data_IF_848955557664
#
_entry.id   IF_848955557664
#
_cell.length_a   1.000
_cell.length_b   1.000
_cell.length_c   1.000
_cell.angle_alpha   90.00
_cell.angle_beta   90.00
_cell.angle_gamma   90.00
#
_symmetry.space_group_name_H-M   'P 1'
#
loop_
_entity.id
_entity.type
_entity.pdbx_description
1 polymer ?
#
# COMPACT_ATOMS: atom_id res chain seq x y z
N UNK A 1 -10.15 22.33 30.70
CA UNK A 1 -8.87 20.89 30.70
C UNK A 1 -9.49 20.01 29.62
N UNK A 2 -11.00 20.41 29.17
CA UNK A 2 -11.67 18.97 28.64
C UNK A 2 -11.52 18.73 26.63
N UNK A 3 -10.92 20.25 26.23
CA UNK A 3 -10.89 20.07 24.75
C UNK A 3 -9.83 19.67 24.08
N UNK A 4 -8.39 20.10 24.35
CA UNK A 4 -7.36 19.35 24.67
C UNK A 4 -6.82 17.99 24.60
N UNK A 5 -7.66 17.54 25.58
CA UNK A 5 -7.39 16.03 25.80
C UNK A 5 -8.25 15.55 24.56
N UNK A 6 -9.23 15.51 24.25
CA UNK A 6 -10.31 15.07 22.91
C UNK A 6 -9.46 15.32 21.85
N UNK A 7 -9.22 16.71 21.21
CA UNK A 7 -8.26 17.16 20.05
C UNK A 7 -7.33 15.94 20.29
N UNK A 8 -5.98 15.81 21.48
CA UNK A 8 -4.81 14.61 21.28
C UNK A 8 -6.01 13.21 21.12
N UNK A 9 -6.93 12.62 21.20
CA UNK A 9 -7.22 11.15 21.25
C UNK A 9 -8.02 11.27 20.14
N UNK A 10 -8.81 11.90 19.21
CA UNK A 10 -8.56 12.25 18.08
C UNK A 10 -7.68 12.59 17.32
N UNK A 11 -6.79 13.30 17.32
CA UNK A 11 -5.35 13.04 16.44
C UNK A 11 -4.44 11.72 16.49
N UNK A 12 -4.45 10.92 17.50
CA UNK A 12 -3.66 9.57 17.72
C UNK A 12 -4.94 8.55 16.91
N UNK A 13 -6.30 9.00 16.79
CA UNK A 13 -7.06 7.72 16.14
C UNK A 13 -6.78 8.06 14.93
N UNK A 14 -6.85 9.01 13.97
CA UNK A 14 -6.23 9.66 12.69
C UNK A 14 -5.30 9.03 12.29
N UNK A 15 -4.21 8.99 13.26
CA UNK A 15 -2.87 8.27 13.17
C UNK A 15 -2.74 7.16 12.55
N UNK A 16 -3.88 6.35 13.66
CA UNK A 16 -3.78 4.72 13.56
C UNK A 16 -4.37 4.21 12.19
N UNK A 17 -5.77 4.92 11.86
CA UNK A 17 -6.39 4.86 10.45
C UNK A 17 -5.60 5.21 9.78
N UNK A 18 -4.42 5.88 9.03
CA UNK A 18 -3.73 6.55 8.40
C UNK A 18 -2.45 5.14 8.06
N UNK A 19 -2.25 4.81 9.49
CA UNK A 19 -1.19 3.94 9.41
C UNK A 19 -1.77 2.82 8.94
N UNK A 20 -3.06 2.16 9.35
CA UNK A 20 -3.70 0.91 8.76
C UNK A 20 -3.85 1.22 6.87
N UNK A 21 -3.95 2.69 7.06
CA UNK A 21 -4.67 2.99 5.45
C UNK A 21 -3.14 2.31 4.22
N UNK A 22 -1.94 3.23 4.83
CA UNK A 22 -0.87 3.01 4.68
C UNK A 22 -0.36 1.41 4.50
N UNK A 23 -0.79 0.68 5.54
CA UNK A 23 -0.73 -1.00 5.35
C UNK A 23 -1.32 -1.58 3.98
N UNK A 24 -2.37 -1.39 3.92
CA UNK A 24 -3.23 -1.90 3.06
C UNK A 24 -2.83 -1.32 1.44
N UNK A 25 -2.41 0.27 1.27
CA UNK A 25 -1.74 0.56 0.30
C UNK A 25 -0.50 -0.24 -0.22
N UNK A 26 0.21 -1.16 0.41
CA UNK A 26 1.23 -2.26 0.28
C UNK A 26 0.29 -3.52 -0.36
N UNK A 27 -0.50 -3.97 0.53
CA UNK A 27 -1.36 -5.49 0.10
C UNK A 27 -2.12 -4.99 -1.69
N UNK A 28 -2.05 -3.38 -1.61
CA UNK A 28 -3.56 -3.51 -3.14
C UNK A 28 -1.82 -3.30 -4.13
N UNK A 29 -0.45 -2.67 -4.07
CA UNK A 29 0.28 -2.77 -5.09
C UNK A 29 0.89 -4.26 -5.40
N UNK A 30 0.37 -4.54 -4.41
CA UNK A 30 1.06 -6.45 -4.83
C UNK A 30 -0.27 -7.75 -5.46
N UNK A 31 -1.35 -7.17 -4.92
CA UNK A 31 -2.12 -7.15 -5.71
C UNK A 31 -2.70 -6.90 -7.32
N UNK A 32 -2.43 -5.72 -7.29
CA UNK A 32 -1.82 -4.90 -8.89
C UNK A 32 -0.85 -5.87 -9.50
N UNK A 33 0.82 -6.26 -9.46
CA UNK A 33 1.88 -6.74 -9.55
C UNK A 33 1.29 -8.39 -9.73
N UNK A 34 0.08 -9.17 -9.04
CA UNK A 34 -0.25 -10.50 -9.27
C UNK A 34 -1.17 -10.09 -10.70
N UNK A 35 -1.65 -8.94 -10.63
CA UNK A 35 -2.66 -8.97 -12.14
C UNK A 35 -2.35 -8.57 -13.17
N UNK A 36 -0.81 -7.75 -13.03
CA UNK A 36 -0.18 -8.14 -14.18
C UNK A 36 0.37 -9.47 -14.73
N UNK A 37 1.20 -10.13 -13.92
CA UNK A 37 1.54 -11.05 -14.24
C UNK A 37 0.24 -11.82 -14.94
N UNK A 38 -0.67 -11.99 -14.55
CA UNK A 38 -2.04 -12.87 -15.02
C UNK A 38 -2.38 -12.30 -16.23
N UNK A 39 -2.26 -10.85 -16.44
CA UNK A 39 -2.72 -10.71 -18.01
C UNK A 39 -1.32 -11.06 -18.90
N UNK A 40 -0.15 -11.12 -18.68
CA UNK A 40 1.04 -11.42 -19.58
C UNK A 40 0.78 -13.04 -19.98
N UNK A 41 0.22 -13.83 -18.80
CA UNK A 41 0.50 -15.26 -18.87
C UNK A 41 -1.35 -15.48 -20.04
N UNK A 42 -2.18 -14.61 -20.12
CA UNK A 42 -3.41 -14.78 -20.65
C UNK A 42 -3.08 -13.91 -22.49
N UNK A 43 -1.95 -13.27 -22.43
CA UNK A 43 -1.68 -13.09 -23.83
C UNK A 43 -1.65 -13.88 -24.66
N UNK A 44 -2.35 -13.23 -25.91
CA UNK A 44 -2.84 -14.22 -27.40
C UNK A 44 -0.74 -14.41 -27.88
N UNK A 45 0.17 -14.07 -27.69
CA UNK A 45 1.49 -14.17 -28.07
C UNK A 45 2.26 -14.18 -26.58
N UNK A 46 2.44 -15.22 -25.93
CA UNK A 46 3.20 -14.89 -24.22
C UNK A 46 4.87 -15.20 -24.51
N UNK A 47 5.62 -14.28 -24.37
CA UNK A 47 6.75 -14.03 -23.65
C UNK A 47 7.17 -15.36 -22.73
N UNK A 48 8.53 -15.76 -22.93
CA UNK A 48 9.25 -16.61 -22.13
C UNK A 48 8.91 -16.47 -20.66
N UNK A 49 8.80 -15.01 -20.27
CA UNK A 49 9.00 -14.21 -19.15
C UNK A 49 7.52 -14.17 -18.27
N UNK A 50 6.81 -14.15 -19.41
CA UNK A 50 5.27 -14.26 -19.33
C UNK A 50 4.64 -15.46 -18.53
N UNK A 51 5.22 -16.59 -19.65
CA UNK A 51 4.75 -17.89 -19.05
C UNK A 51 5.94 -18.69 -17.74
N UNK A 52 6.80 -18.06 -17.43
CA UNK A 52 7.78 -18.41 -16.04
C UNK A 52 7.62 -17.16 -15.78
N UNK A 53 6.61 -16.58 -14.92
CA UNK A 53 7.27 -14.80 -14.03
C UNK A 53 8.05 -15.18 -12.88
N UNK A 54 8.67 -14.48 -12.37
CA UNK A 54 9.38 -14.27 -11.08
C UNK A 54 8.20 -13.69 -10.06
N UNK A 55 7.90 -14.57 -9.50
CA UNK A 55 6.85 -14.38 -8.53
C UNK A 55 7.25 -13.81 -7.04
N UNK A 56 8.47 -13.52 -6.99
CA UNK A 56 9.05 -13.47 -6.07
C UNK A 56 8.49 -12.21 -5.27
N UNK A 57 8.28 -11.02 -5.88
CA UNK A 57 7.72 -10.07 -5.14
C UNK A 57 5.85 -9.71 -4.64
N UNK A 58 4.99 -11.48 -5.27
CA UNK A 58 3.79 -11.74 -4.93
C UNK A 58 3.98 -12.37 -3.73
N UNK A 59 5.42 -13.15 -3.49
CA UNK A 59 5.23 -14.25 -2.80
C UNK A 59 5.84 -13.68 -1.01
N UNK A 60 5.90 -12.12 -0.79
CA UNK A 60 6.84 -11.57 -0.08
C UNK A 60 6.09 -11.72 1.01
N UNK A 61 7.10 -12.56 2.33
CA UNK A 61 6.46 -13.21 3.42
C UNK A 61 5.58 -11.88 4.46
N UNK A 62 6.31 -10.16 4.54
CA UNK A 62 5.75 -9.79 5.17
C UNK A 62 4.07 -9.13 4.29
N UNK A 63 4.22 -9.15 3.41
CA UNK A 63 2.90 -8.66 2.89
C UNK A 63 2.15 -10.06 2.98
N UNK A 64 2.46 -11.01 2.91
CA UNK A 64 1.50 -12.55 2.90
C UNK A 64 0.85 -12.16 4.47
N UNK A 65 1.82 -11.74 5.42
CA UNK A 65 1.64 -11.76 6.50
C UNK A 65 0.08 -10.62 6.63
N UNK A 66 0.96 -9.13 6.12
CA UNK A 66 -0.46 -8.65 6.21
C UNK A 66 -1.92 -9.01 5.36
N UNK A 67 -1.94 -9.65 4.65
CA UNK A 67 -3.35 -9.90 3.88
C UNK A 67 -3.84 -11.13 4.67
N UNK A 68 -3.12 -11.82 5.43
CA UNK A 68 -3.41 -12.53 6.47
C UNK A 68 -3.61 -12.20 7.76
N UNK A 69 -3.81 -10.66 8.37
CA UNK A 69 -4.14 -10.63 9.43
C UNK A 69 -5.23 -9.71 9.42
N UNK A 70 -6.38 -10.79 10.22
CA UNK A 70 -7.78 -10.53 10.14
C UNK A 70 -8.28 -9.29 11.16
N UNK A 71 -7.17 -9.17 12.19
CA UNK A 71 -7.51 -7.33 13.29
C UNK A 71 -7.54 -6.20 11.86
N UNK A 72 -6.07 -6.70 11.14
CA UNK A 72 -6.19 -5.59 10.19
C UNK A 72 -7.21 -5.24 9.17
N UNK A 73 -7.58 -6.84 8.56
CA UNK A 73 -8.57 -6.64 7.66
C UNK A 73 -10.16 -6.14 8.41
N UNK A 74 -10.77 -6.68 9.44
CA UNK A 74 -11.65 -6.52 10.09
C UNK A 74 -11.22 -4.22 10.53
N UNK A 75 -10.46 -3.78 10.97
CA UNK A 75 -10.18 -2.56 10.90
C UNK A 75 -10.45 -1.71 9.58
N UNK A 76 -10.04 -2.32 8.56
CA UNK A 76 -10.11 -1.70 6.89
C UNK A 76 -11.59 -1.77 6.61
N UNK A 77 -12.60 -3.02 7.04
CA UNK A 77 -13.43 -2.96 6.61
C UNK A 77 -14.61 -1.84 7.55
N UNK A 78 -14.31 -1.87 8.94
CA UNK A 78 -15.22 -1.15 10.13
C UNK A 78 -15.12 0.13 9.77
N UNK A 79 -13.71 1.02 8.80
CA UNK A 79 -13.42 2.14 8.89
C UNK A 79 -13.59 2.38 7.22
N UNK A 80 -14.32 1.47 6.68
CA UNK A 80 -14.00 1.37 5.48
C UNK A 80 -12.96 1.91 4.64
N UNK A 81 -11.88 2.29 4.64
CA UNK A 81 -11.13 2.20 4.07
C UNK A 81 -10.55 1.20 2.95
N UNK A 82 -10.21 1.99 1.49
CA UNK A 82 -9.86 1.21 0.38
C UNK A 82 -9.51 2.20 -0.75
N UNK A 83 -8.33 1.62 -1.64
CA UNK A 83 -7.95 2.40 -2.29
C UNK A 83 -8.41 1.81 -4.22
N UNK A 84 -9.92 1.50 -3.74
CA UNK A 84 -10.49 1.54 -4.99
C UNK A 84 -10.86 2.63 -5.29
N UNK A 85 -11.20 3.85 -4.89
CA UNK A 85 -11.85 4.83 -5.70
C UNK A 85 -9.75 5.70 -6.34
N UNK A 86 -8.92 5.40 -5.99
CA UNK A 86 -7.63 5.59 -6.41
C UNK A 86 -6.94 5.08 -7.07
N UNK A 87 -7.19 4.15 -8.38
CA UNK A 87 -6.07 2.73 -9.16
C UNK A 87 -5.01 3.45 -9.35
N UNK A 88 -5.06 4.70 -9.63
CA UNK A 88 -4.04 5.20 -10.90
C UNK A 88 -2.96 5.34 -9.29
N UNK A 89 -2.93 5.53 -8.49
CA UNK A 89 -2.10 5.44 -6.70
C UNK A 89 -1.54 4.37 -7.19
N UNK A 90 -2.20 3.42 -7.21
CA UNK A 90 -2.00 2.06 -7.02
C UNK A 90 -0.67 1.73 -8.00
N UNK A 91 -1.00 1.85 -9.53
CA UNK A 91 -0.04 1.86 -10.73
C UNK A 91 0.96 2.92 -10.82
N UNK A 92 1.17 3.86 -9.99
CA UNK A 92 1.87 5.33 -10.45
C UNK A 92 2.72 4.20 -9.20
N UNK A 93 3.21 3.59 -8.09
CA UNK A 93 3.76 3.17 -6.99
C UNK A 93 4.33 2.15 -7.65
N UNK A 94 3.54 1.18 -8.06
CA UNK A 94 4.10 -0.11 -8.90
C UNK A 94 4.89 0.11 -10.11
N UNK A 95 4.39 1.37 -11.08
CA UNK A 95 5.56 1.45 -12.14
C UNK A 95 6.97 2.15 -11.41
N UNK A 96 6.69 3.12 -10.62
CA UNK A 96 8.21 3.41 -9.93
C UNK A 96 8.68 2.86 -9.35
N UNK A 97 8.55 1.64 -8.99
CA UNK A 97 8.86 0.47 -7.78
C UNK A 97 9.94 -0.61 -9.21
N UNK A 98 8.93 -1.39 -10.18
CA UNK A 98 9.54 -2.14 -11.48
C UNK A 98 11.00 -1.31 -11.86
N UNK A 99 10.70 -0.30 -12.05
CA UNK A 99 11.77 0.85 -12.74
C UNK A 99 12.78 0.93 -11.49
N UNK A 100 12.98 0.83 -10.62
CA UNK A 100 13.73 1.30 -9.43
C UNK A 100 15.04 0.18 -9.41
N UNK A 101 16.07 0.16 -9.17
CA UNK A 101 17.26 -0.45 -9.28
C UNK A 101 17.24 -1.61 -7.45
N UNK A 102 17.10 -0.77 -6.89
CA UNK A 102 16.62 -2.03 -5.26
C UNK A 102 15.52 -3.10 -5.44
N UNK A 103 14.51 -2.71 -6.28
CA UNK A 103 13.19 -3.85 -6.92
C UNK A 103 14.15 -4.46 -7.97
N UNK A 104 14.32 -4.63 -9.08
CA UNK A 104 15.52 -5.12 -10.03
C UNK A 104 16.48 -6.10 -8.92
N UNK A 105 17.51 -5.34 -8.09
CA UNK A 105 18.29 -6.21 -6.97
C UNK A 105 17.54 -7.00 -6.38
N UNK A 106 16.42 -6.65 -5.75
CA UNK A 106 15.27 -7.65 -4.74
C UNK A 106 14.92 -9.10 -5.39
N UNK A 107 14.54 -8.84 -6.67
CA UNK A 107 14.23 -9.73 -7.83
C UNK A 107 15.39 -11.00 -8.56
N UNK A 108 16.27 -10.62 -8.18
CA UNK A 108 17.74 -11.13 -9.01
C UNK A 108 18.15 -12.16 -7.53
N UNK A 109 17.99 -11.53 -6.33
CA UNK A 109 18.94 -11.87 -5.46
C UNK A 109 18.70 -13.35 -4.99
N UNK A 110 19.39 -14.12 -4.85
CA UNK A 110 19.62 -15.90 -4.27
C UNK A 110 18.96 -15.68 -3.45
N UNK A 111 19.30 -15.05 -1.85
CA UNK A 111 18.62 -15.32 -0.87
C UNK A 111 17.07 -15.08 -0.89
N UNK A 112 16.51 -15.75 0.17
CA UNK A 112 15.16 -15.96 0.19
C UNK A 112 14.99 -15.35 1.83
N UNK A 113 14.86 -14.16 2.50
CA UNK A 113 14.45 -14.11 3.93
C UNK A 113 13.96 -12.98 4.39
N UNK A 114 13.18 -13.49 4.75
CA UNK A 114 12.09 -12.22 5.60
C UNK A 114 12.94 -11.09 6.04
N UNK A 115 14.17 -10.80 6.29
CA UNK A 115 14.80 -9.30 6.22
C UNK A 115 14.83 -8.56 4.90
N UNK A 116 14.95 -9.38 3.62
CA UNK A 116 15.37 -8.90 2.39
C UNK A 116 13.80 -8.27 2.17
N UNK A 117 12.59 -9.17 2.52
CA UNK A 117 10.81 -8.87 2.48
C UNK A 117 10.68 -7.13 2.88
N UNK A 118 11.01 -6.99 4.21
CA UNK A 118 11.11 -6.09 4.87
C UNK A 118 11.93 -5.06 4.76
N UNK A 119 12.92 -5.10 4.03
CA UNK A 119 14.20 -4.13 3.49
C UNK A 119 13.27 -3.44 2.45
N UNK A 120 12.66 -4.20 1.27
CA UNK A 120 12.18 -3.69 0.16
C UNK A 120 10.92 -2.86 0.75
N UNK A 121 9.98 -3.87 1.62
CA UNK A 121 8.61 -2.77 2.34
C UNK A 121 9.11 -1.54 2.69
N UNK A 122 10.26 -1.63 3.16
CA UNK A 122 10.79 -0.61 3.78
C UNK A 122 11.31 1.05 3.10
N UNK A 123 12.09 0.43 1.82
CA UNK A 123 12.59 0.78 0.74
C UNK A 123 11.60 1.84 -0.30
N UNK A 124 10.37 0.83 -0.37
CA UNK A 124 9.01 1.64 -1.18
C UNK A 124 8.44 3.03 -0.36
N UNK A 125 8.24 2.56 1.20
CA UNK A 125 7.37 3.26 1.67
C UNK A 125 8.39 4.49 1.80
N UNK A 126 9.63 4.36 2.26
CA UNK A 126 10.47 5.65 2.48
C UNK A 126 11.47 6.27 0.98
N UNK A 127 11.27 5.94 -0.12
CA UNK A 127 11.81 6.31 -1.60
C UNK A 127 10.54 6.51 -2.41
N UNK A 128 9.45 5.84 -2.29
CA UNK A 128 8.24 6.03 -3.34
C UNK A 128 7.28 6.57 -2.80
N UNK A 129 6.86 5.86 -1.88
CA UNK A 129 5.61 6.45 -1.23
C UNK A 129 5.80 7.71 -0.47
N UNK A 130 6.74 7.70 -0.06
CA UNK A 130 7.11 9.27 0.70
C UNK A 130 7.25 10.28 -0.32
N UNK A 131 7.99 10.00 -1.55
CA UNK A 131 7.50 10.93 -2.94
C UNK A 131 6.85 10.98 -3.68
N UNK A 132 5.55 10.45 -3.20
CA UNK A 132 4.59 10.07 -4.05
C UNK A 132 3.45 11.40 -3.77
N UNK A 133 3.00 12.25 -4.80
CA UNK A 133 2.58 13.75 -5.27
C UNK A 133 1.42 13.59 -5.22
N UNK A 134 0.93 12.46 -5.62
CA UNK A 134 -0.18 11.96 -6.05
C UNK A 134 -1.30 11.44 -4.74
N UNK A 135 -0.15 10.79 -4.16
CA UNK A 135 -0.69 10.15 -2.77
C UNK A 135 -0.52 11.18 -1.60
N UNK A 136 0.02 12.36 -1.25
CA UNK A 136 -0.02 13.78 -0.48
C UNK A 136 -1.40 14.40 -1.26
N UNK A 137 -1.71 14.66 -2.42
CA UNK A 137 -3.07 15.51 -3.22
C UNK A 137 -4.11 14.28 -2.18
N UNK A 138 -4.36 12.66 -2.76
CA UNK A 138 -5.09 12.10 -2.16
C UNK A 138 -5.43 12.26 -0.29
N UNK A 139 -4.43 12.02 0.30
CA UNK A 139 -4.74 12.58 1.78
C UNK A 139 -4.65 13.77 2.15
N UNK A 140 -4.43 14.47 1.39
CA UNK A 140 -5.17 15.98 1.94
C UNK A 140 -6.24 15.96 1.28
N UNK A 141 -7.19 15.70 0.11
CA UNK A 141 -8.03 15.64 0.02
C UNK A 141 -9.27 14.79 1.11
N UNK A 142 -8.64 13.74 1.59
CA UNK A 142 -9.26 12.66 2.45
C UNK A 142 -9.59 13.89 3.81
N UNK A 143 -8.20 14.27 3.86
CA UNK A 143 -7.92 15.56 5.41
C UNK A 143 -8.85 15.97 5.28
N UNK A 144 -9.32 17.17 4.45
CA UNK A 144 -10.64 18.05 4.21
C UNK A 144 -11.66 17.25 4.67
N UNK A 145 -12.46 16.59 3.70
CA UNK A 145 -13.54 15.50 4.42
C UNK A 145 -13.36 15.43 6.18
N UNK A 146 -12.45 14.32 6.59
CA UNK A 146 -12.23 13.98 7.69
C UNK A 146 -12.36 15.02 8.85
N UNK A 147 -12.29 16.28 8.29
CA UNK A 147 -12.21 17.49 9.31
C UNK A 147 -13.24 18.38 9.30
N UNK A 148 -13.76 18.25 7.97
CA UNK A 148 -15.60 18.88 7.38
C UNK A 148 -16.34 18.23 8.65
N UNK A 149 -16.28 16.33 8.37
CA UNK A 149 -17.14 15.48 9.31
C UNK A 149 -16.79 15.88 10.39
N UNK A 150 -15.64 16.12 11.08
CA UNK A 150 -16.02 16.49 12.66
C UNK A 150 -16.51 17.47 12.81
N UNK A 151 -16.02 19.03 12.22
CA UNK A 151 -16.83 20.37 12.63
C UNK A 151 -18.40 20.00 12.39
N UNK A 152 -18.93 19.02 11.70
CA UNK A 152 -20.44 19.13 11.06
C UNK A 152 -21.03 17.96 12.53
N UNK A 153 -20.10 16.98 13.12
CA UNK A 153 -20.72 16.43 14.23
C UNK A 153 -20.25 17.27 15.48
N UNK A 154 -19.66 18.33 15.59
CA UNK A 154 -19.46 19.10 16.92
C UNK A 154 -20.24 20.34 17.32
N UNK A 155 -20.81 20.40 16.10
CA UNK A 155 -21.72 21.94 15.71
C UNK A 155 -23.40 21.75 16.43
#
# INVERSE_FOLDING_TARGET
MRRSEKELHFNIEKAFELYHYLLLLMIDVVLYAESRIEIGRNKRIPTQEDLNPNTRFIENKLIEQLRNNEDLLRFLDQHKLNWVSYPELIKEIYKKLIESEDYKAYMVAEEHSYALDKRLVTFIYSHIVYSSELLHSVLEEQSIFWNDDLEFITS
#
